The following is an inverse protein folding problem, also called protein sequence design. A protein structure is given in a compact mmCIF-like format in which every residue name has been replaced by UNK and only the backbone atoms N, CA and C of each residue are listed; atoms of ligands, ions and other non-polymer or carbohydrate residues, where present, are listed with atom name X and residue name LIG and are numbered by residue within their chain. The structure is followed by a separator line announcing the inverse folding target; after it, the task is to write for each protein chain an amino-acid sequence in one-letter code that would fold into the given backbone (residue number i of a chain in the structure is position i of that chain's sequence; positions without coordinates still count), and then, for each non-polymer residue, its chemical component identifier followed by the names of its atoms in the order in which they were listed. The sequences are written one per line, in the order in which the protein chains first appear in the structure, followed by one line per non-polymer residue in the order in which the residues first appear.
data_IF_563785967331
#
_entry.id   IF_563785967331
#
_cell.length_a   1.000
_cell.length_b   1.000
_cell.length_c   1.000
_cell.angle_alpha   90.00
_cell.angle_beta   90.00
_cell.angle_gamma   90.00
#
_symmetry.space_group_name_H-M   'P 1'
#
loop_
_entity.id
_entity.type
_entity.pdbx_description
1 polymer ?
#
# COMPACT_ATOMS: atom_id res chain seq x y z
N UNK A 1 -20.20 54.51 -33.80
CA UNK A 1 -18.66 53.87 -34.05
C UNK A 1 -18.07 54.08 -32.64
N UNK A 2 -18.05 52.99 -31.53
CA UNK A 2 -17.15 52.46 -30.66
C UNK A 2 -17.82 51.80 -29.86
N UNK A 3 -17.51 50.63 -29.41
CA UNK A 3 -17.61 49.78 -28.08
C UNK A 3 -17.82 50.20 -27.30
N UNK A 4 -18.63 49.25 -26.46
CA UNK A 4 -18.13 48.51 -25.53
C UNK A 4 -18.85 47.34 -24.25
N UNK A 5 -19.43 46.64 -24.88
CA UNK A 5 -20.38 46.15 -23.76
C UNK A 5 -19.88 44.62 -23.47
N UNK A 6 -19.34 43.89 -22.08
CA UNK A 6 -18.57 42.58 -21.73
C UNK A 6 -19.96 41.62 -21.83
N UNK A 7 -19.53 40.46 -22.10
CA UNK A 7 -20.00 39.25 -21.95
C UNK A 7 -18.75 37.98 -21.50
N UNK A 8 -18.63 37.56 -20.51
CA UNK A 8 -17.90 36.52 -20.04
C UNK A 8 -18.88 35.18 -20.84
N UNK A 9 -17.68 34.51 -21.62
CA UNK A 9 -17.88 32.95 -22.85
C UNK A 9 -17.56 32.13 -21.46
N UNK A 10 -18.59 31.35 -21.19
CA UNK A 10 -18.37 30.38 -20.39
C UNK A 10 -18.21 28.90 -21.47
N UNK A 11 -16.67 28.52 -21.61
CA UNK A 11 -16.35 27.33 -22.55
C UNK A 11 -17.00 26.40 -21.38
N UNK A 12 -17.78 25.70 -22.49
CA UNK A 12 -18.46 24.62 -22.06
C UNK A 12 -17.69 23.40 -22.67
N UNK A 13 -17.39 22.43 -21.30
CA UNK A 13 -16.37 21.36 -21.52
C UNK A 13 -17.43 20.56 -22.02
N UNK A 14 -17.18 19.80 -23.34
CA UNK A 14 -17.75 18.58 -23.17
C UNK A 14 -17.29 17.36 -22.54
N UNK A 15 -18.51 16.35 -22.99
CA UNK A 15 -18.03 15.06 -21.74
C UNK A 15 -17.53 14.64 -22.68
N UNK A 16 -16.01 14.15 -22.28
CA UNK A 16 -15.11 12.56 -22.96
C UNK A 16 -16.12 11.35 -23.14
N UNK A 17 -16.25 11.13 -24.33
CA UNK A 17 -16.97 10.11 -25.02
C UNK A 17 -16.50 8.80 -24.66
N UNK A 18 -16.46 7.42 -24.19
CA UNK A 18 -16.38 6.27 -24.29
C UNK A 18 -14.63 6.06 -25.09
N UNK A 19 -14.25 5.82 -24.46
CA UNK A 19 -12.21 5.36 -24.87
C UNK A 19 -13.09 3.94 -25.25
N UNK A 20 -13.38 3.44 -26.54
CA UNK A 20 -13.53 1.99 -27.33
C UNK A 20 -12.19 1.14 -26.66
N UNK A 21 -12.09 0.76 -26.26
CA UNK A 21 -11.51 -0.64 -25.90
C UNK A 21 -11.83 -1.47 -26.37
N UNK A 22 -10.90 -1.79 -27.67
CA UNK A 22 -10.40 -2.95 -28.59
C UNK A 22 -10.83 -4.15 -27.37
N UNK A 23 -11.83 -4.86 -27.75
CA UNK A 23 -12.06 -6.43 -26.89
C UNK A 23 -10.72 -7.47 -27.64
N UNK A 24 -9.91 -7.40 -27.03
CA UNK A 24 -8.87 -8.64 -27.25
C UNK A 24 -9.77 -9.79 -26.82
N UNK A 25 -9.87 -10.90 -27.38
CA UNK A 25 -10.34 -12.09 -27.55
C UNK A 25 -9.35 -12.88 -25.75
N UNK A 26 -10.15 -12.37 -24.40
CA UNK A 26 -9.03 -13.48 -23.64
C UNK A 26 -10.09 -14.71 -23.97
N UNK A 27 -9.23 -16.16 -23.54
CA UNK A 27 -10.10 -17.17 -24.25
C UNK A 27 -10.12 -17.13 -22.59
N UNK A 28 -12.30 -17.59 -22.53
CA UNK A 28 -12.47 -17.67 -21.08
C UNK A 28 -12.47 -18.44 -19.99
N UNK A 29 -11.06 -19.05 -20.27
CA UNK A 29 -10.78 -19.79 -18.83
C UNK A 29 -9.00 -19.17 -18.30
N UNK A 30 -8.66 -17.96 -18.48
CA UNK A 30 -7.70 -17.34 -17.78
C UNK A 30 -8.11 -16.56 -16.25
N UNK A 31 -8.09 -16.50 -15.20
CA UNK A 31 -8.16 -15.57 -14.49
C UNK A 31 -6.68 -14.72 -14.77
N UNK A 32 -7.03 -13.87 -16.09
CA UNK A 32 -5.63 -12.66 -15.88
C UNK A 32 -6.29 -11.17 -15.46
N UNK A 33 -5.72 -10.88 -14.53
CA UNK A 33 -5.85 -9.37 -14.12
C UNK A 33 -4.54 -8.65 -15.20
N UNK A 34 -4.81 -8.33 -16.05
CA UNK A 34 -3.68 -7.50 -17.03
C UNK A 34 -3.76 -6.15 -16.39
N UNK A 35 -2.46 -5.63 -16.64
CA UNK A 35 -2.29 -4.34 -16.62
C UNK A 35 -2.64 -3.50 -17.54
N UNK A 36 -2.60 -2.15 -17.15
CA UNK A 36 -2.70 -1.52 -18.90
C UNK A 36 -1.74 -1.25 -19.63
N UNK A 37 -2.25 -1.20 -21.29
CA UNK A 37 -1.52 -1.74 -22.81
C UNK A 37 -1.60 -0.63 -22.84
N UNK A 38 -1.54 0.60 -22.48
CA UNK A 38 -1.71 2.32 -22.65
C UNK A 38 -1.37 2.87 -20.94
N UNK A 39 -0.24 3.46 -21.21
CA UNK A 39 0.24 4.32 -20.15
C UNK A 39 0.35 6.16 -20.13
N UNK A 40 -0.45 7.16 -19.42
CA UNK A 40 -0.18 8.34 -19.70
C UNK A 40 0.85 8.21 -18.72
N UNK A 41 1.86 9.44 -19.41
CA UNK A 41 3.13 9.80 -18.01
C UNK A 41 3.15 11.13 -18.22
N UNK A 42 3.55 12.10 -17.10
CA UNK A 42 3.53 13.71 -16.83
C UNK A 42 4.56 13.85 -16.48
N UNK A 43 5.39 15.13 -16.80
CA UNK A 43 6.79 15.16 -16.44
C UNK A 43 6.31 16.49 -15.17
N UNK A 44 6.51 15.86 -14.00
CA UNK A 44 6.94 16.69 -12.58
C UNK A 44 8.04 17.22 -12.22
N UNK A 45 8.24 18.24 -11.31
CA UNK A 45 9.75 18.62 -10.98
C UNK A 45 10.64 17.70 -10.61
N UNK A 46 10.45 16.29 -10.20
CA UNK A 46 11.08 15.83 -9.38
C UNK A 46 11.53 14.14 -10.43
N UNK A 47 10.66 14.67 -11.54
CA UNK A 47 10.85 13.54 -12.70
C UNK A 47 9.14 12.81 -13.55
N UNK A 48 9.05 12.22 -13.98
CA UNK A 48 8.05 11.69 -14.50
C UNK A 48 6.98 11.22 -13.52
N UNK A 49 5.61 10.94 -14.00
CA UNK A 49 4.77 10.38 -12.53
C UNK A 49 3.66 9.72 -13.72
N UNK A 50 3.38 8.44 -12.97
CA UNK A 50 2.03 8.25 -13.84
C UNK A 50 0.99 9.06 -13.60
N UNK A 51 0.02 9.81 -14.88
CA UNK A 51 -0.79 10.28 -14.44
C UNK A 51 -1.87 9.77 -13.30
N UNK A 52 -2.35 8.64 -13.59
CA UNK A 52 -3.65 7.56 -13.12
C UNK A 52 -3.06 6.78 -11.86
N UNK A 53 -3.97 7.73 -10.52
CA UNK A 53 -3.65 6.81 -9.48
C UNK A 53 -4.32 5.73 -9.41
N UNK A 54 -4.19 4.60 -10.68
CA UNK A 54 -5.19 3.76 -11.03
C UNK A 54 -4.35 2.58 -9.90
N UNK A 55 -3.48 2.84 -9.05
CA UNK A 55 -3.03 1.71 -8.13
C UNK A 55 -3.45 1.77 -6.54
N UNK A 56 -2.98 0.61 -5.64
CA UNK A 56 -3.03 0.27 -4.15
C UNK A 56 -1.45 0.10 -4.32
N UNK A 57 -1.03 1.19 -3.51
CA UNK A 57 0.76 1.08 -3.34
C UNK A 57 0.89 0.78 -2.04
N UNK A 58 1.78 -0.02 -1.89
CA UNK A 58 2.56 -0.75 -0.67
C UNK A 58 3.82 0.57 -0.42
N UNK A 59 3.29 2.11 -0.15
CA UNK A 59 4.03 3.54 -0.18
C UNK A 59 4.73 4.23 1.07
N UNK A 60 4.44 2.79 2.31
CA UNK A 60 4.59 3.21 3.36
C UNK A 60 6.19 4.45 3.49
N UNK A 61 5.64 5.12 4.77
CA UNK A 61 6.56 6.19 4.84
C UNK A 61 7.62 5.12 5.90
N UNK A 62 9.00 5.59 6.02
CA UNK A 62 10.21 4.69 6.42
C UNK A 62 9.78 5.36 8.22
N UNK A 63 9.82 6.77 7.99
CA UNK A 63 9.99 7.81 9.72
C UNK A 63 8.92 7.35 10.02
N UNK A 64 7.79 6.84 9.85
CA UNK A 64 6.55 6.20 10.44
C UNK A 64 6.98 5.11 11.85
N UNK A 65 7.95 4.44 11.23
CA UNK A 65 8.66 3.59 11.80
C UNK A 65 8.81 3.77 13.38
N UNK A 66 9.50 5.26 13.28
CA UNK A 66 9.82 6.11 14.15
C UNK A 66 8.60 6.74 14.80
N UNK A 67 7.52 6.71 14.56
CA UNK A 67 6.43 7.61 15.72
C UNK A 67 6.20 7.43 17.29
N UNK A 68 6.49 6.33 17.58
CA UNK A 68 6.63 5.84 19.09
C UNK A 68 7.93 6.06 19.76
N UNK A 69 9.49 6.11 18.89
CA UNK A 69 10.44 6.92 19.35
C UNK A 69 10.49 7.94 19.62
N UNK A 70 9.58 8.95 18.52
CA UNK A 70 9.23 10.28 18.61
C UNK A 70 8.66 10.60 20.29
N UNK A 71 7.50 9.66 20.22
CA UNK A 71 6.66 9.78 21.25
C UNK A 71 7.42 9.76 23.22
N UNK A 72 8.38 8.60 22.87
CA UNK A 72 8.99 8.45 23.96
C UNK A 72 10.34 9.50 24.32
N UNK A 73 10.58 10.21 23.06
CA UNK A 73 11.54 11.19 23.31
C UNK A 73 11.37 12.30 23.72
N UNK A 74 10.04 12.93 24.75
CA UNK A 74 9.77 14.04 24.45
C UNK A 74 10.03 14.55 26.14
N UNK A 75 10.96 13.47 27.14
CA UNK A 75 11.63 13.86 28.11
C UNK A 75 10.47 14.69 29.23
N UNK A 76 9.18 14.34 29.92
CA UNK A 76 7.90 14.78 30.28
C UNK A 76 8.65 15.91 31.13
N UNK A 77 8.13 16.88 31.27
CA UNK A 77 8.59 17.72 32.35
C UNK A 77 7.89 17.73 33.70
N UNK A 78 6.89 17.24 33.92
CA UNK A 78 7.03 16.64 35.28
C UNK A 78 7.90 15.77 36.10
N UNK A 79 8.85 14.81 35.06
CA UNK A 79 9.33 14.23 35.81
C UNK A 79 11.19 14.30 36.10
N UNK A 80 10.90 15.35 34.92
CA UNK A 80 12.45 15.32 34.88
C UNK A 80 12.84 17.46 34.81
N UNK A 81 11.89 18.04 35.02
CA UNK A 81 12.36 19.36 35.54
C UNK A 81 12.23 19.61 36.88
N UNK A 82 13.47 19.90 37.27
CA UNK A 82 13.41 20.79 38.95
C UNK A 82 13.56 22.26 38.21
N UNK A 83 13.06 22.90 39.06
CA UNK A 83 13.57 24.76 38.66
C UNK A 83 15.06 24.46 39.42
N UNK A 84 15.89 25.83 38.31
CA UNK A 84 16.32 25.76 37.34
C UNK A 84 16.19 24.31 36.35
N UNK A 85 15.40 24.19 35.13
CA UNK A 85 15.77 22.81 34.35
C UNK A 85 16.76 22.62 34.26
N UNK A 86 17.58 21.52 34.69
CA UNK A 86 18.49 20.86 34.15
C UNK A 86 19.10 20.95 33.15
N UNK A 87 20.37 21.20 32.76
CA UNK A 87 20.92 21.83 31.04
C UNK A 87 20.81 20.09 30.36
N UNK A 88 21.03 18.85 30.82
CA UNK A 88 20.77 17.72 30.45
C UNK A 88 19.11 17.58 29.80
N UNK A 89 18.23 17.59 30.84
CA UNK A 89 17.00 17.44 30.40
C UNK A 89 16.58 18.29 29.21
N UNK A 90 16.94 19.91 29.69
CA UNK A 90 17.29 20.63 28.41
C UNK A 90 17.60 20.14 26.97
N UNK A 91 18.48 19.88 26.71
CA UNK A 91 19.14 19.01 25.59
C UNK A 91 18.53 17.80 24.69
N UNK A 92 17.73 17.03 25.90
CA UNK A 92 17.19 15.95 25.65
C UNK A 92 15.63 16.06 25.07
N UNK A 93 14.87 17.02 26.05
CA UNK A 93 13.92 17.87 25.75
C UNK A 93 14.17 18.51 24.22
N UNK A 94 15.12 19.23 24.05
CA UNK A 94 15.49 19.89 22.60
C UNK A 94 15.34 18.88 21.20
N UNK A 95 16.34 17.52 21.79
CA UNK A 95 16.50 17.05 21.07
C UNK A 95 15.10 16.20 20.61
N UNK A 96 14.38 15.35 21.99
CA UNK A 96 13.11 15.06 21.43
C UNK A 96 11.81 15.99 20.80
N UNK A 97 11.41 17.00 21.39
CA UNK A 97 10.31 18.15 20.63
C UNK A 97 11.39 18.20 19.15
N UNK A 98 12.04 18.40 18.91
CA UNK A 98 12.31 18.03 17.43
C UNK A 98 12.39 17.08 16.53
N UNK A 99 12.77 16.00 17.41
CA UNK A 99 12.34 14.38 16.70
C UNK A 99 11.04 14.69 16.32
N UNK A 100 10.07 14.82 16.81
CA UNK A 100 8.33 14.69 17.48
C UNK A 100 7.77 15.66 16.03
N UNK A 101 8.29 16.84 16.01
CA UNK A 101 7.98 18.10 14.94
C UNK A 101 8.69 16.67 13.86
N UNK A 102 9.62 16.72 13.51
CA UNK A 102 9.61 16.44 12.30
C UNK A 102 9.18 14.79 11.92
N UNK A 103 8.64 13.95 12.55
CA UNK A 103 8.00 12.83 12.68
C UNK A 103 6.74 12.97 12.23
N UNK A 104 6.07 13.86 12.84
CA UNK A 104 4.75 14.33 13.00
C UNK A 104 4.69 15.10 11.27
N UNK A 105 5.58 16.00 10.85
CA UNK A 105 5.26 16.14 9.19
C UNK A 105 5.36 15.29 8.41
N UNK A 106 6.10 13.97 8.80
CA UNK A 106 6.72 13.05 7.90
C UNK A 106 5.06 12.06 7.93
N UNK A 107 4.43 12.15 9.09
CA UNK A 107 3.33 11.63 8.86
C UNK A 107 2.35 11.90 8.40
N UNK A 108 2.17 13.44 8.50
CA UNK A 108 1.23 14.08 7.33
C UNK A 108 1.11 14.12 5.89
N UNK A 109 2.74 13.71 5.81
CA UNK A 109 2.72 12.99 4.07
C UNK A 109 2.43 11.87 4.02
N UNK A 110 2.75 10.93 4.87
CA UNK A 110 2.19 9.42 4.90
C UNK A 110 1.39 9.55 4.70
N UNK A 111 -0.23 10.08 5.45
CA UNK A 111 -1.71 10.37 5.25
C UNK A 111 -2.05 10.56 4.39
N UNK A 112 -1.56 11.72 3.25
CA UNK A 112 -1.79 11.96 1.91
C UNK A 112 -1.29 11.11 0.82
N UNK A 113 -0.53 9.94 0.83
CA UNK A 113 -0.12 8.60 0.74
C UNK A 113 -1.35 7.70 0.95
N UNK A 114 -1.91 7.71 2.51
CA UNK A 114 -2.73 6.24 2.50
C UNK A 114 -4.49 6.98 1.95
N UNK A 115 -4.49 8.49 2.14
CA UNK A 115 -5.60 9.22 1.52
C UNK A 115 -5.36 9.25 -0.13
N UNK A 116 -4.99 8.47 -0.87
CA UNK A 116 -5.03 8.16 -1.76
C UNK A 116 -5.32 6.71 -2.33
N UNK A 117 -4.40 5.85 -1.38
CA UNK A 117 -4.83 4.34 -1.14
C UNK A 117 -6.31 4.45 -1.04
N UNK A 118 -6.70 5.04 0.19
CA UNK A 118 -8.09 4.98 0.30
C UNK A 118 -9.53 5.45 -0.59
N UNK A 119 -9.19 6.63 -1.33
CA UNK A 119 -9.79 7.02 -2.49
C UNK A 119 -9.87 5.99 -3.76
N UNK A 120 -8.68 5.37 -4.27
CA UNK A 120 -8.77 4.18 -5.13
C UNK A 120 -9.31 2.91 -4.43
N UNK A 121 -9.12 2.90 -3.43
CA UNK A 121 -10.00 1.75 -2.84
C UNK A 121 -11.29 1.46 -2.80
N UNK A 122 -11.83 2.95 -2.54
CA UNK A 122 -13.55 3.20 -2.15
C UNK A 122 -14.12 3.26 -4.12
N UNK A 123 -13.47 4.32 -4.64
CA UNK A 123 -13.93 3.83 -6.51
C UNK A 123 -13.47 2.61 -6.86
N UNK A 124 -12.53 1.78 -6.65
CA UNK A 124 -12.65 0.65 -7.38
C UNK A 124 -14.16 -0.80 -6.54
N UNK A 125 -14.49 -0.35 -4.87
CA UNK A 125 -15.60 -0.93 -4.56
C UNK A 125 -16.67 -0.48 -4.72
N UNK A 126 -16.98 0.70 -5.13
CA UNK A 126 -17.67 1.65 -5.84
C UNK A 126 -18.47 0.47 -7.18
N UNK A 127 -17.26 0.98 -7.86
CA UNK A 127 -17.36 -0.19 -9.32
C UNK A 127 -17.75 -1.32 -9.03
N UNK A 128 -17.20 -2.34 -8.19
CA UNK A 128 -17.38 -3.42 -8.14
C UNK A 128 -19.13 -3.90 -7.79
N UNK A 129 -19.78 -3.18 -6.61
CA UNK A 129 -21.02 -3.00 -6.35
C UNK A 129 -21.90 -2.63 -7.37
N UNK A 130 -21.33 -1.47 -8.31
CA UNK A 130 -22.64 -1.23 -9.56
C UNK A 130 -22.16 -2.14 -10.19
N UNK A 131 -21.47 -3.00 -10.41
CA UNK A 131 -21.40 -4.43 -11.57
C UNK A 131 -22.04 -5.22 -10.79
N UNK A 132 -21.98 -5.35 -10.05
CA UNK A 132 -22.88 -6.31 -9.09
C UNK A 132 -24.38 -6.43 -9.44
N UNK A 133 -25.00 -4.96 -9.05
CA UNK A 133 -26.26 -4.43 -9.65
C UNK A 133 -26.70 -4.38 -10.89
N UNK A 134 -25.58 -4.47 -11.77
CA UNK A 134 -25.90 -4.45 -13.29
C UNK A 134 -26.32 -6.27 -13.66
N UNK A 135 -25.51 -7.01 -13.14
CA UNK A 135 -25.18 -8.74 -13.55
C UNK A 135 -27.26 -8.92 -13.70
N UNK A 136 -27.12 -9.52 -14.63
CA UNK A 136 -28.48 -10.33 -14.68
C UNK A 136 -28.64 -11.24 -13.32
N UNK A 137 -30.30 -12.17 -13.38
CA UNK A 137 -30.16 -12.53 -12.35
C UNK A 137 -29.45 -14.01 -12.44
N UNK A 138 -29.40 -14.37 -13.58
CA UNK A 138 -28.62 -16.03 -13.75
C UNK A 138 -27.23 -15.92 -13.54
N UNK A 139 -26.66 -14.53 -13.55
CA UNK A 139 -25.22 -14.81 -13.27
C UNK A 139 -24.74 -14.56 -12.22
N UNK A 140 -23.85 -15.50 -11.59
CA UNK A 140 -23.09 -15.82 -10.08
C UNK A 140 -22.53 -14.59 -9.62
N UNK A 141 -22.91 -13.73 -8.77
CA UNK A 141 -21.91 -12.43 -8.32
C UNK A 141 -20.65 -12.78 -7.93
N UNK A 142 -20.72 -13.99 -7.24
CA UNK A 142 -19.33 -14.60 -6.04
C UNK A 142 -18.05 -14.00 -6.87
N UNK A 143 -17.57 -13.87 -7.85
CA UNK A 143 -16.47 -13.26 -8.12
C UNK A 143 -16.15 -11.92 -7.50
N UNK A 144 -17.18 -11.08 -7.52
CA UNK A 144 -17.56 -9.81 -7.27
C UNK A 144 -17.81 -9.92 -5.12
N UNK A 145 -18.14 -10.93 -5.09
CA UNK A 145 -18.10 -10.44 -3.43
C UNK A 145 -17.12 -10.56 -3.30
N UNK A 146 -16.01 -11.84 -3.28
CA UNK A 146 -15.01 -11.85 -3.35
C UNK A 146 -13.97 -10.63 -3.25
N UNK A 147 -13.91 -9.98 -4.31
CA UNK A 147 -13.25 -8.77 -4.59
C UNK A 147 -13.93 -7.80 -3.89
N UNK A 148 -15.33 -7.57 -3.73
CA UNK A 148 -15.65 -6.57 -2.70
C UNK A 148 -15.06 -6.76 -1.13
N UNK A 149 -14.96 -8.12 -0.84
CA UNK A 149 -14.83 -8.29 0.81
C UNK A 149 -13.62 -8.24 0.73
N UNK A 150 -12.55 -8.41 -0.31
CA UNK A 150 -11.06 -8.39 -0.16
C UNK A 150 -10.51 -6.80 -0.08
N UNK A 151 -11.09 -6.17 -1.10
CA UNK A 151 -10.80 -4.52 -1.29
C UNK A 151 -11.67 -4.00 0.12
N UNK A 152 -12.90 -4.12 0.59
CA UNK A 152 -13.53 -3.46 1.57
C UNK A 152 -12.34 -4.00 3.21
N UNK A 153 -11.94 -5.01 3.44
CA UNK A 153 -10.40 -5.58 4.10
C UNK A 153 -9.50 -4.79 3.39
N UNK A 154 -8.66 -4.15 2.69
CA UNK A 154 -7.64 -3.29 2.27
C UNK A 154 -8.01 -2.04 2.93
N UNK A 155 -9.57 -1.71 2.36
CA UNK A 155 -10.19 -0.10 2.58
C UNK A 155 -10.00 0.14 4.25
N UNK A 156 -9.93 -0.79 5.42
CA UNK A 156 -10.43 -0.96 6.21
C UNK A 156 -9.01 -0.92 7.14
N UNK A 157 -7.96 -1.44 6.61
CA UNK A 157 -6.49 -1.66 6.74
C UNK A 157 -6.13 -0.58 6.65
N UNK A 158 -6.13 -0.19 5.48
CA UNK A 158 -5.38 1.20 4.89
C UNK A 158 -5.97 2.38 5.76
N UNK A 159 -7.24 2.55 6.44
CA UNK A 159 -7.79 3.62 6.95
C UNK A 159 -7.52 3.10 8.81
N UNK A 160 -7.26 2.01 8.92
CA UNK A 160 -7.09 1.92 10.56
C UNK A 160 -5.84 2.26 11.16
N UNK A 161 -4.46 1.48 10.12
CA UNK A 161 -3.44 1.25 10.51
C UNK A 161 -2.46 1.88 9.62
N UNK A 162 -2.85 3.10 9.12
CA UNK A 162 -2.12 3.79 8.11
C UNK A 162 -2.86 5.51 8.65
N UNK A 163 -3.77 5.72 7.61
CA UNK A 163 -4.66 6.74 8.18
C UNK A 163 -4.90 7.65 9.76
N UNK A 164 -5.40 6.56 10.50
CA UNK A 164 -5.76 6.86 11.38
C UNK A 164 -4.49 6.76 12.68
N UNK A 165 -3.95 6.34 12.55
CA UNK A 165 -2.67 6.29 12.80
C UNK A 165 -1.40 7.27 12.67
N UNK A 166 -1.85 7.80 11.61
CA UNK A 166 -0.61 8.73 10.82
C UNK A 166 -1.05 10.32 11.61
N UNK A 167 -2.98 10.20 11.79
CA UNK A 167 -3.44 11.16 12.30
C UNK A 167 -3.22 11.26 13.92
N UNK A 168 -3.30 10.32 14.60
CA UNK A 168 -3.58 10.35 15.79
C UNK A 168 -2.65 10.73 16.71
N UNK A 169 -1.36 9.58 16.33
CA UNK A 169 0.12 9.85 16.11
C UNK A 169 1.01 10.76 16.22
N UNK A 170 0.79 11.09 14.75
CA UNK A 170 1.38 12.19 14.57
C UNK A 170 0.87 13.67 14.61
N UNK A 171 -0.70 13.65 14.99
CA UNK A 171 -0.95 14.87 16.18
C UNK A 171 -0.71 14.91 17.15
N UNK A 172 -1.04 13.53 18.07
CA UNK A 172 -0.22 13.80 19.36
C UNK A 172 1.51 14.03 19.76
N UNK A 173 2.08 13.39 18.62
CA UNK A 173 3.39 14.13 18.48
C UNK A 173 3.35 15.47 18.44
N UNK A 174 3.05 16.10 17.18
CA UNK A 174 3.00 17.73 17.10
C UNK A 174 2.34 18.36 18.52
N UNK A 175 1.81 17.74 19.54
CA UNK A 175 0.85 18.64 20.11
C UNK A 175 2.66 18.68 21.87
N UNK A 176 2.77 17.02 21.78
CA UNK A 176 3.98 16.51 22.49
C UNK A 176 5.41 17.70 22.05
N UNK A 177 5.53 17.84 20.68
CA UNK A 177 7.01 19.21 20.18
C UNK A 177 6.63 20.15 20.87
N UNK A 178 5.22 21.15 20.95
CA UNK A 178 4.69 22.21 21.13
C UNK A 178 4.97 22.29 22.86
N UNK A 179 4.49 21.72 23.78
CA UNK A 179 4.74 20.83 24.76
C UNK A 179 6.06 21.17 25.43
N UNK A 180 6.90 20.21 24.80
CA UNK A 180 8.38 20.25 25.34
C UNK A 180 8.99 21.37 24.94
N UNK A 181 8.94 21.78 23.74
CA UNK A 181 9.64 23.64 23.86
C UNK A 181 8.99 24.58 24.87
N UNK A 182 7.66 24.24 24.87
CA UNK A 182 7.01 25.19 25.99
C UNK A 182 7.81 25.30 27.52
N UNK A 183 8.08 23.88 27.92
CA UNK A 183 8.61 23.46 29.45
C UNK A 183 10.05 23.79 29.02
N UNK A 184 10.93 24.21 28.29
CA UNK A 184 12.23 24.30 28.06
C UNK A 184 12.39 25.81 28.86
N UNK A 185 11.40 26.38 28.77
CA UNK A 185 11.42 27.55 29.24
C UNK A 185 10.74 27.92 30.76
N UNK A 186 10.33 26.87 31.52
CA UNK A 186 10.40 26.18 32.88
C UNK A 186 9.74 27.67 33.75
N UNK A 187 10.43 28.30 34.19
CA UNK A 187 10.10 29.59 35.07
C UNK A 187 9.09 30.07 35.30
N UNK A 188 7.92 30.33 34.45
CA UNK A 188 6.53 30.96 34.33
C UNK A 188 5.61 29.52 34.62
N UNK A 189 5.16 29.66 35.90
CA UNK A 189 4.20 28.27 36.44
C UNK A 189 3.11 28.29 35.19
N UNK A 190 2.45 29.52 34.76
CA UNK A 190 1.34 28.82 33.71
C UNK A 190 1.72 28.01 32.84
N UNK A 191 2.91 28.79 32.01
CA UNK A 191 3.74 28.13 30.85
C UNK A 191 3.41 26.12 31.18
N UNK A 192 4.57 26.35 32.35
CA UNK A 192 4.74 25.34 32.98
C UNK A 192 4.00 24.08 32.93
N UNK A 193 2.53 24.72 33.73
CA UNK A 193 1.09 23.89 33.23
C UNK A 193 0.68 23.22 32.09
N UNK A 194 0.62 24.80 31.49
CA UNK A 194 0.08 24.75 29.60
C UNK A 194 1.05 23.35 29.37
N UNK A 195 2.62 23.27 29.43
CA UNK A 195 3.15 22.81 28.55
C UNK A 195 3.04 20.95 28.99
N UNK A 196 2.63 20.71 30.42
CA UNK A 196 1.90 19.74 30.94
C UNK A 196 1.14 18.44 30.53
N UNK A 197 0.11 20.08 30.44
CA UNK A 197 -1.31 19.17 29.50
C UNK A 197 -0.83 18.94 28.52
N UNK A 198 -0.37 19.63 27.47
CA UNK A 198 -0.21 19.75 26.15
C UNK A 198 1.13 18.31 25.70
N UNK A 199 1.83 18.31 25.97
CA UNK A 199 2.83 16.80 26.19
C UNK A 199 2.55 15.83 26.67
N UNK A 200 2.24 15.95 28.10
CA UNK A 200 2.08 14.69 29.14
C UNK A 200 0.39 13.81 28.71
N UNK A 201 -0.35 15.06 28.83
CA UNK A 201 -2.20 14.18 28.88
C UNK A 201 -2.67 14.15 27.64
N UNK A 202 -2.50 15.59 26.44
CA UNK A 202 -3.10 15.78 25.64
C UNK A 202 -2.79 15.28 24.43
N UNK A 203 -0.98 15.28 24.30
CA UNK A 203 -0.40 14.78 22.79
C UNK A 203 -0.02 13.15 23.35
N UNK A 204 -0.39 12.28 24.24
CA UNK A 204 -0.37 11.35 24.50
C UNK A 204 -1.79 10.65 24.44
N UNK A 205 -2.91 11.29 24.97
CA UNK A 205 -4.26 10.55 24.70
C UNK A 205 -4.56 9.83 23.49
N UNK A 206 -3.83 10.93 21.90
CA UNK A 206 -4.53 9.99 21.08
C UNK A 206 -3.53 8.52 20.26
N UNK A 207 -2.52 8.34 21.51
CA UNK A 207 -2.03 7.39 21.15
C UNK A 207 -2.12 6.36 21.42
N UNK A 208 -3.02 6.64 23.26
CA UNK A 208 -3.52 5.37 23.63
C UNK A 208 -5.00 5.22 23.31
N UNK A 209 -5.71 6.09 22.60
CA UNK A 209 -6.97 5.66 21.84
C UNK A 209 -6.46 5.15 20.50
N UNK A 210 -5.62 5.57 19.88
CA UNK A 210 -4.90 4.50 18.71
C UNK A 210 -4.57 2.84 18.84
N UNK A 211 -3.91 2.67 19.96
CA UNK A 211 -3.45 1.49 20.46
C UNK A 211 -4.74 0.83 20.90
N UNK A 212 -5.79 1.23 21.76
CA UNK A 212 -7.14 0.84 21.30
C UNK A 212 -7.86 0.25 20.19
N UNK A 213 -7.78 1.49 19.11
CA UNK A 213 -8.52 0.91 18.21
C UNK A 213 -7.79 -0.43 17.04
N UNK A 214 -6.89 -0.17 17.75
CA UNK A 214 -5.38 -0.96 16.32
C UNK A 214 -5.89 -2.20 17.10
N UNK A 215 -5.36 -2.34 18.35
CA UNK A 215 -5.69 -3.74 19.19
C UNK A 215 -6.90 -4.58 18.71
N UNK A 216 -8.28 -3.75 18.77
CA UNK A 216 -9.61 -4.23 18.36
C UNK A 216 -9.31 -5.04 16.65
N UNK A 217 -8.81 -4.35 16.08
CA UNK A 217 -8.67 -4.61 14.25
C UNK A 217 -8.11 -5.68 14.65
N UNK A 218 -6.54 -5.75 15.21
CA UNK A 218 -5.69 -6.82 14.89
C UNK A 218 -6.25 -8.10 15.68
N UNK A 219 -7.49 -8.22 16.34
CA UNK A 219 -7.82 -9.60 16.69
C UNK A 219 -8.67 -10.08 15.81
N UNK A 220 -9.60 -8.63 14.89
CA UNK A 220 -10.80 -8.92 14.14
C UNK A 220 -9.47 -9.65 12.86
N UNK A 221 -8.72 -9.05 12.67
CA UNK A 221 -7.72 -9.46 11.25
C UNK A 221 -6.93 -11.43 11.63
N UNK A 222 -6.72 -11.50 12.82
CA UNK A 222 -6.19 -12.05 13.27
C UNK A 222 -7.27 -13.93 13.20
N UNK A 223 -8.29 -13.52 14.00
CA UNK A 223 -9.62 -14.29 14.05
C UNK A 223 -9.92 -14.54 11.91
N UNK A 224 -9.87 -13.87 11.38
CA UNK A 224 -9.73 -14.02 9.60
C UNK A 224 -9.06 -15.02 9.62
N UNK A 225 -8.25 -14.71 9.71
CA UNK A 225 -6.74 -15.53 8.85
C UNK A 225 -6.95 -16.85 9.73
N UNK A 226 -7.20 -17.09 10.60
CA UNK A 226 -7.28 -18.56 11.39
C UNK A 226 -8.36 -19.13 10.90
N UNK A 227 -9.54 -18.65 10.39
CA UNK A 227 -10.61 -19.17 9.49
C UNK A 227 -10.19 -19.21 7.76
N UNK A 228 -9.63 -18.76 7.55
CA UNK A 228 -9.23 -18.85 6.22
C UNK A 228 -8.08 -20.43 6.33
N UNK A 229 -7.46 -20.05 7.16
CA UNK A 229 -6.10 -21.42 7.22
C UNK A 229 -7.15 -22.88 7.50
N UNK A 230 -8.11 -22.53 8.49
CA UNK A 230 -9.11 -23.68 8.49
C UNK A 230 -9.66 -23.96 7.69
N UNK A 231 -10.46 -23.09 6.76
CA UNK A 231 -10.89 -23.77 5.87
C UNK A 231 -9.66 -24.18 4.86
N UNK A 232 -8.74 -23.61 4.42
CA UNK A 232 -7.97 -24.03 3.46
C UNK A 232 -7.21 -25.53 3.61
N UNK A 233 -7.06 -25.98 4.89
CA UNK A 233 -6.02 -27.17 5.43
C UNK A 233 -7.47 -28.29 4.86
N UNK A 234 -8.90 -27.70 4.70
CA UNK A 234 -9.61 -28.74 4.44
C UNK A 234 -10.17 -29.23 2.77
N UNK A 235 -9.90 -28.15 2.26
CA UNK A 235 -10.27 -28.05 0.69
C UNK A 235 -8.93 -27.81 -0.33
N UNK A 236 -7.59 -27.78 0.22
CA UNK A 236 -6.81 -27.70 -0.30
C UNK A 236 -5.67 -28.79 -0.11
N UNK A 237 -6.05 -30.13 1.09
CA UNK A 237 -5.28 -31.39 1.20
C UNK A 237 -4.37 -31.78 0.42
N UNK A 238 -3.44 -31.43 0.12
CA UNK A 238 -2.14 -32.03 -0.83
C UNK A 238 -1.62 -31.09 -2.12
N UNK A 239 -1.87 -29.54 -2.14
CA UNK A 239 -2.17 -28.63 -3.05
C UNK A 239 -1.08 -28.17 -2.41
N UNK A 240 -0.10 -27.76 -3.60
CA UNK A 240 1.09 -26.89 -3.52
C UNK A 240 0.92 -25.56 -3.42
N UNK A 241 -0.24 -25.16 -2.89
CA UNK A 241 -1.20 -24.03 -2.84
C UNK A 241 -1.17 -23.21 -1.50
N UNK A 242 -1.96 -24.47 -0.45
CA UNK A 242 -1.93 -24.72 0.76
C UNK A 242 -0.53 -24.36 1.43
N UNK A 243 0.73 -24.24 1.73
CA UNK A 243 1.70 -23.66 2.23
C UNK A 243 1.92 -22.47 2.12
N UNK A 244 1.66 -21.82 0.87
CA UNK A 244 1.85 -20.63 0.43
C UNK A 244 0.64 -19.88 1.40
N UNK A 245 -0.49 -20.05 1.24
CA UNK A 245 -2.07 -19.50 2.15
C UNK A 245 -1.28 -19.56 3.31
N UNK A 246 -0.91 -20.57 4.34
CA UNK A 246 -0.24 -20.86 5.58
C UNK A 246 0.50 -19.86 5.57
N UNK A 247 1.61 -19.45 4.49
CA UNK A 247 2.92 -18.85 5.13
C UNK A 247 2.23 -17.10 5.07
N UNK A 248 1.06 -17.02 3.73
CA UNK A 248 0.57 -15.62 4.14
C UNK A 248 -0.30 -15.07 5.46
N UNK A 249 -0.58 -15.80 6.02
CA UNK A 249 -2.37 -15.81 6.65
C UNK A 249 -0.71 -15.80 8.25
N UNK A 250 0.45 -16.71 8.08
CA UNK A 250 1.30 -16.48 9.10
C UNK A 250 1.77 -15.13 9.26
N UNK A 251 2.34 -14.54 8.36
CA UNK A 251 3.14 -13.18 8.55
C UNK A 251 2.35 -12.18 8.55
N UNK A 252 0.23 -12.44 8.38
CA UNK A 252 -0.08 -11.21 8.62
C UNK A 252 -0.45 -11.27 9.98
N UNK A 253 -0.95 -12.74 10.63
CA UNK A 253 -1.14 -12.59 11.95
C UNK A 253 0.20 -12.10 12.98
N UNK A 254 1.11 -12.35 12.53
CA UNK A 254 2.62 -11.81 13.08
C UNK A 254 2.16 -10.54 13.25
N UNK A 255 2.89 -10.12 12.52
CA UNK A 255 2.40 -8.46 12.00
C UNK A 255 1.23 -7.89 13.21
N UNK A 256 0.19 -8.48 13.10
CA UNK A 256 -1.04 -8.15 14.00
C UNK A 256 -0.66 -7.85 15.11
N UNK A 257 -0.56 -9.05 15.82
CA UNK A 257 0.12 -9.62 17.32
C UNK A 257 0.06 -8.24 17.39
N UNK A 258 1.67 -8.33 16.40
CA UNK A 258 3.10 -7.66 17.60
C UNK A 258 2.71 -6.12 17.54
N UNK A 259 2.17 -6.00 16.34
CA UNK A 259 1.44 -4.76 16.03
C UNK A 259 0.58 -3.93 17.18
N UNK A 260 -0.54 -4.95 17.44
CA UNK A 260 -1.70 -4.61 18.21
C UNK A 260 -1.05 -4.79 19.78
N UNK A 261 -0.31 -5.65 20.23
CA UNK A 261 -0.02 -5.39 21.92
C UNK A 261 1.10 -4.11 21.89
N UNK A 262 2.01 -3.94 20.82
CA UNK A 262 2.99 -3.03 20.99
C UNK A 262 2.66 -1.91 21.35
N UNK A 263 0.91 -1.27 20.06
CA UNK A 263 0.73 -0.30 20.03
C UNK A 263 -0.31 0.11 21.62
N UNK A 264 -1.27 -1.21 22.41
CA UNK A 264 -1.71 -1.23 23.72
C UNK A 264 -0.49 -0.79 24.69
N UNK A 265 0.99 -1.57 24.70
CA UNK A 265 2.09 -1.17 25.61
C UNK A 265 2.24 0.28 25.36
N UNK A 266 2.79 0.81 24.16
CA UNK A 266 2.82 2.53 23.84
C UNK A 266 1.90 3.29 24.56
N UNK A 267 0.63 2.92 24.28
CA UNK A 267 -0.50 3.33 24.56
C UNK A 267 -0.61 3.65 26.21
N UNK A 268 -0.25 2.75 26.65
CA UNK A 268 -0.29 2.53 28.59
C UNK A 268 1.12 3.30 28.93
N UNK A 269 1.94 3.24 28.09
CA UNK A 269 3.69 4.08 28.39
C UNK A 269 3.79 4.83 28.48
N UNK A 270 3.15 5.50 27.15
CA UNK A 270 3.12 7.31 27.11
C UNK A 270 2.35 7.89 27.79
N UNK A 271 1.25 7.47 28.72
CA UNK A 271 0.57 7.68 29.22
C UNK A 271 1.07 7.79 31.19
N UNK A 272 2.11 6.63 30.90
CA UNK A 272 2.58 6.65 32.63
C UNK A 272 3.82 7.77 32.59
N UNK A 273 4.38 7.52 31.46
CA UNK A 273 5.61 8.99 31.06
C UNK A 273 5.52 10.11 31.70
N UNK A 274 4.00 10.43 31.89
CA UNK A 274 3.63 11.87 32.38
C UNK A 274 4.30 12.29 33.93
N UNK A 275 4.35 10.70 34.57
CA UNK A 275 4.40 10.88 36.15
C UNK A 275 5.41 9.56 36.92
N UNK A 276 5.92 9.00 35.48
CA UNK A 276 6.52 8.23 35.97
C UNK A 276 7.88 7.81 34.86
N UNK A 277 8.81 8.14 35.58
CA UNK A 277 10.16 7.81 35.07
C UNK A 277 10.85 6.29 34.27
N UNK A 278 10.26 5.28 34.75
CA UNK A 278 10.44 3.97 34.66
C UNK A 278 9.23 3.50 33.50
N UNK A 279 8.28 4.28 33.10
CA UNK A 279 7.59 3.98 32.07
C UNK A 279 8.37 4.14 30.46
N UNK A 280 9.06 4.94 30.92
CA UNK A 280 10.34 5.07 29.54
C UNK A 280 11.09 3.35 29.53
N UNK A 281 10.88 3.13 30.22
CA UNK A 281 11.89 1.32 30.15
C UNK A 281 10.78 0.77 29.13
N UNK A 282 9.57 0.59 29.60
CA UNK A 282 8.43 -0.08 28.84
C UNK A 282 8.70 0.18 27.54
N UNK A 283 8.44 1.55 26.97
CA UNK A 283 8.40 2.19 25.39
C UNK A 283 9.83 1.48 24.49
N UNK A 284 10.96 1.26 24.97
CA UNK A 284 12.02 0.39 24.08
C UNK A 284 11.74 -0.74 23.92
N UNK A 285 11.19 -1.84 24.42
CA UNK A 285 10.94 -2.88 23.42
C UNK A 285 9.07 -2.15 22.34
N UNK A 286 8.67 -1.25 23.22
CA UNK A 286 7.43 -0.75 22.38
C UNK A 286 7.84 -0.11 20.38
N UNK A 287 9.69 0.71 20.67
CA UNK A 287 10.15 1.30 19.63
C UNK A 287 10.28 0.07 18.84
N UNK A 288 11.19 -1.28 19.17
CA UNK A 288 11.85 -2.25 18.63
C UNK A 288 10.73 -2.91 17.87
N UNK A 289 9.68 -2.73 18.46
CA UNK A 289 8.50 -3.45 17.83
C UNK A 289 7.68 -2.88 16.69
N UNK A 290 7.63 -1.45 16.77
CA UNK A 290 6.90 -0.66 15.80
C UNK A 290 8.17 -0.51 14.65
N UNK A 291 9.71 -0.33 14.91
CA UNK A 291 10.45 -0.95 13.41
C UNK A 291 10.56 -1.85 12.95
N UNK A 292 10.50 -2.96 14.14
CA UNK A 292 10.08 -4.55 13.00
C UNK A 292 8.26 -4.45 12.81
N UNK A 293 7.80 -3.92 13.09
CA UNK A 293 6.49 -4.03 12.43
C UNK A 293 6.81 -3.15 10.90
N UNK A 294 7.15 -1.95 10.78
CA UNK A 294 7.25 -1.12 9.62
C UNK A 294 7.84 -2.26 8.63
N UNK A 295 9.04 -2.57 8.81
CA UNK A 295 10.05 -3.55 7.79
C UNK A 295 9.05 -4.28 7.50
N UNK A 296 8.61 -5.46 8.59
CA UNK A 296 7.70 -6.72 8.42
C UNK A 296 6.79 -6.25 7.40
N UNK A 297 5.94 -5.21 7.27
CA UNK A 297 5.38 -4.66 6.44
C UNK A 297 5.25 -4.57 5.35
N UNK A 298 6.54 -3.64 4.96
CA UNK A 298 7.07 -3.57 3.41
C UNK A 298 7.37 -4.76 2.80
N UNK A 299 8.38 -5.76 3.44
CA UNK A 299 8.42 -6.70 3.00
C UNK A 299 7.65 -7.53 3.20
N UNK A 300 6.71 -8.35 3.78
CA UNK A 300 5.89 -9.52 4.17
C UNK A 300 4.83 -9.23 3.68
N UNK A 301 4.01 -8.09 4.24
CA UNK A 301 2.43 -8.20 4.45
C UNK A 301 1.96 -7.11 3.50
N UNK A 302 2.35 -6.30 2.75
CA UNK A 302 2.17 -4.91 1.92
C UNK A 302 1.90 -5.50 0.70
N UNK A 303 1.63 -4.98 -0.22
CA UNK A 303 1.86 -5.05 -1.81
C UNK A 303 0.95 -4.39 -2.48
N UNK A 304 1.49 -4.19 -3.99
CA UNK A 304 0.68 -3.24 -4.94
C UNK A 304 -0.08 -4.11 -5.70
N UNK A 305 -1.14 -3.81 -5.81
CA UNK A 305 -1.97 -3.99 -7.49
C UNK A 305 -2.60 -3.01 -8.16
N UNK A 306 -3.15 -3.41 -9.59
CA UNK A 306 -3.80 -2.76 -10.15
C UNK A 306 -5.07 -2.56 -9.86
N UNK A 307 -5.28 -1.59 -10.79
CA UNK A 307 -7.04 -1.14 -11.26
C UNK A 307 -7.64 -2.19 -12.10
N UNK A 308 -8.58 -3.11 -11.16
CA UNK A 308 -9.25 -4.37 -11.75
C UNK A 308 -10.43 -3.39 -12.52
N UNK A 309 -10.69 -3.66 -13.60
CA UNK A 309 -11.89 -3.27 -14.34
C UNK A 309 -12.62 -3.79 -14.39
N UNK A 310 -12.67 -5.57 -15.21
CA UNK A 310 -13.26 -6.04 -15.29
C UNK A 310 -13.22 -7.57 -14.86
N UNK A 311 -13.43 -8.56 -13.90
CA UNK A 311 -13.51 -9.83 -13.98
C UNK A 311 -13.64 -10.60 -14.40
N UNK A 312 -12.93 -11.69 -15.06
CA UNK A 312 -14.33 -13.13 -15.91
C UNK A 312 -14.24 -13.91 -14.43
N UNK A 313 -15.67 -14.74 -14.87
CA UNK A 313 -15.62 -15.61 -13.78
C UNK A 313 -14.37 -16.76 -12.86
N UNK A 314 -14.50 -16.65 -11.42
CA UNK A 314 -13.97 -17.16 -10.69
C UNK A 314 -14.07 -18.34 -10.14
N UNK A 315 -13.60 -18.97 -10.36
CA UNK A 315 -13.31 -20.58 -9.89
C UNK A 315 -11.89 -21.23 -9.03
N UNK A 316 -11.98 -22.11 -7.98
CA UNK A 316 -11.01 -21.63 -7.28
C UNK A 316 -10.14 -22.86 -8.35
N UNK A 317 -9.95 -23.74 -9.05
CA UNK A 317 -8.90 -24.26 -10.49
C UNK A 317 -8.23 -23.07 -10.99
N UNK A 318 -8.90 -22.06 -11.14
CA UNK A 318 -8.58 -20.62 -12.13
C UNK A 318 -7.70 -20.28 -11.03
N UNK A 319 -7.87 -19.69 -9.81
CA UNK A 319 -7.10 -19.04 -8.88
C UNK A 319 -5.93 -19.99 -8.15
N UNK A 320 -6.12 -21.32 -8.15
CA UNK A 320 -5.09 -21.94 -7.85
C UNK A 320 -3.91 -22.21 -9.24
N UNK A 321 -4.38 -22.18 -10.52
CA UNK A 321 -3.42 -22.55 -11.70
C UNK A 321 -2.62 -21.10 -11.93
N UNK A 322 -3.62 -19.62 -11.47
CA UNK A 322 -3.17 -18.69 -11.64
C UNK A 322 -2.25 -18.40 -10.26
N UNK A 323 -2.29 -18.53 -9.72
CA UNK A 323 -1.41 -18.78 -8.20
C UNK A 323 -0.02 -19.43 -8.60
N UNK A 324 -0.32 -20.31 -9.05
CA UNK A 324 0.87 -21.55 -9.43
C UNK A 324 2.36 -21.04 -10.39
N UNK A 325 1.32 -21.01 -11.61
CA UNK A 325 1.53 -19.76 -13.01
C UNK A 325 2.70 -19.04 -12.68
N UNK A 326 2.16 -17.80 -11.31
CA UNK A 326 2.57 -16.68 -10.89
C UNK A 326 3.94 -17.13 -9.90
N UNK A 327 3.85 -18.23 -9.41
CA UNK A 327 4.93 -18.72 -8.43
C UNK A 327 5.99 -19.26 -9.30
N UNK A 328 5.78 -20.23 -10.07
CA UNK A 328 6.80 -20.59 -11.09
C UNK A 328 7.51 -19.20 -11.74
N UNK A 329 6.73 -18.27 -12.31
CA UNK A 329 7.41 -17.21 -13.68
C UNK A 329 8.35 -16.71 -12.00
N UNK A 330 8.14 -16.56 -10.66
CA UNK A 330 8.76 -15.96 -9.94
C UNK A 330 9.97 -16.36 -9.64
N UNK A 331 9.95 -17.64 -9.26
CA UNK A 331 11.25 -18.78 -9.51
C UNK A 331 12.03 -18.42 -10.29
N UNK A 332 11.28 -18.63 -11.59
CA UNK A 332 12.74 -18.71 -13.19
C UNK A 332 12.51 -16.99 -13.41
N UNK A 333 12.17 -16.47 -12.85
CA UNK A 333 13.12 -14.72 -12.76
C UNK A 333 14.30 -15.15 -11.92
N UNK A 334 13.86 -15.06 -10.50
CA UNK A 334 15.06 -15.19 -9.20
C UNK A 334 16.01 -16.59 -9.84
N UNK A 335 15.76 -17.83 -10.34
CA UNK A 335 16.87 -18.60 -10.71
C UNK A 335 17.78 -18.21 -12.10
N UNK A 336 16.73 -17.27 -13.11
CA UNK A 336 18.11 -16.74 -13.96
C UNK A 336 19.12 -16.17 -13.71
N UNK A 337 20.13 -16.87 -13.89
CA UNK A 337 21.86 -16.32 -13.70
C UNK A 337 22.17 -15.70 -15.48
N UNK A 338 21.27 -15.10 -15.89
CA UNK A 338 21.66 -14.14 -17.27
C UNK A 338 21.39 -14.88 -18.47
N UNK A 339 22.00 -16.41 -17.97
CA UNK A 339 21.52 -17.38 -19.49
C UNK A 339 19.98 -17.66 -19.35
N UNK A 340 19.46 -18.12 -18.59
CA UNK A 340 18.49 -18.80 -18.14
C UNK A 340 16.75 -18.14 -19.09
N UNK A 341 17.20 -16.54 -19.26
CA UNK A 341 15.70 -16.00 -19.68
C UNK A 341 14.98 -16.85 -21.01
N UNK A 342 15.67 -16.81 -22.00
CA UNK A 342 15.57 -17.65 -23.08
C UNK A 342 14.49 -18.56 -22.48
N UNK A 343 14.89 -19.30 -21.75
CA UNK A 343 14.15 -20.53 -20.50
C UNK A 343 11.90 -20.54 -20.88
N UNK A 344 12.13 -19.02 -20.96
CA UNK A 344 11.00 -17.97 -19.87
C UNK A 344 9.97 -17.97 -21.83
N UNK A 345 10.87 -17.42 -22.58
CA UNK A 345 10.69 -17.69 -23.79
C UNK A 345 10.14 -18.63 -24.62
N UNK A 346 10.78 -20.34 -24.46
CA UNK A 346 10.88 -20.90 -25.43
C UNK A 346 11.59 -20.72 -26.49
N UNK A 347 12.74 -19.99 -26.70
CA UNK A 347 13.45 -19.35 -27.56
C UNK A 347 14.23 -18.03 -27.59
N UNK A 348 14.26 -17.53 -28.10
CA UNK A 348 14.77 -16.34 -28.69
C UNK A 348 13.57 -15.34 -28.24
N UNK A 349 13.60 -14.73 -27.37
CA UNK A 349 12.38 -14.01 -27.06
C UNK A 349 12.00 -12.20 -27.91
N UNK A 350 10.76 -12.14 -29.00
CA UNK A 350 11.36 -11.47 -29.01
C UNK A 350 10.50 -9.51 -28.42
N UNK A 351 10.93 -8.70 -29.06
CA UNK A 351 10.18 -7.60 -28.09
C UNK A 351 8.88 -7.49 -27.80
N UNK A 352 8.17 -7.47 -28.50
CA UNK A 352 6.81 -8.45 -28.54
C UNK A 352 6.08 -9.12 -27.42
N UNK A 353 6.55 -10.19 -27.44
CA UNK A 353 6.41 -11.41 -26.49
C UNK A 353 6.51 -11.08 -24.99
N UNK A 354 7.91 -10.05 -24.62
CA UNK A 354 8.03 -9.45 -23.51
C UNK A 354 6.96 -8.64 -23.08
N UNK A 355 6.67 -7.36 -23.79
CA UNK A 355 5.65 -7.25 -23.64
C UNK A 355 4.29 -6.88 -23.94
N UNK A 356 3.80 -8.01 -24.31
CA UNK A 356 2.28 -9.16 -24.16
C UNK A 356 3.03 -9.53 -22.75
N UNK A 357 3.52 -10.26 -22.06
CA UNK A 357 4.28 -10.88 -20.79
C UNK A 357 4.11 -9.33 -19.93
N UNK A 358 4.41 -8.58 -20.08
CA UNK A 358 4.09 -7.36 -19.01
C UNK A 358 2.57 -6.60 -19.08
N UNK A 359 2.04 -6.58 -20.11
CA UNK A 359 0.51 -6.24 -20.41
C UNK A 359 -0.15 -7.68 -19.16
N UNK A 360 -0.33 -8.75 -19.47
CA UNK A 360 -0.63 -10.01 -18.93
C UNK A 360 -0.28 -10.15 -17.41
N UNK A 361 0.75 -9.68 -17.08
CA UNK A 361 0.91 -9.64 -15.38
C UNK A 361 1.31 -8.26 -14.62
N UNK A 362 1.02 -7.04 -15.31
CA UNK A 362 0.80 -5.75 -14.42
C UNK A 362 2.05 -5.26 -14.33
N UNK A 363 3.28 -5.49 -15.48
CA UNK A 363 4.44 -4.87 -15.20
C UNK A 363 4.77 -3.72 -15.86
N UNK A 364 3.87 -3.53 -17.22
CA UNK A 364 3.93 -2.56 -18.47
C UNK A 364 3.87 -1.33 -17.55
N UNK A 365 3.15 -0.93 -17.18
CA UNK A 365 3.11 0.61 -16.60
C UNK A 365 4.83 0.91 -15.85
N UNK A 366 5.01 -0.05 -14.53
CA UNK A 366 6.45 0.51 -14.11
C UNK A 366 7.33 0.50 -15.56
N UNK A 367 7.29 -0.52 -16.15
CA UNK A 367 8.19 -0.50 -17.38
C UNK A 367 8.07 0.97 -18.50
N UNK A 368 7.39 1.38 -18.67
CA UNK A 368 7.13 2.71 -19.23
C UNK A 368 7.84 3.92 -18.62
N UNK A 369 7.45 4.28 -16.89
CA UNK A 369 8.09 4.73 -15.93
C UNK A 369 9.46 4.64 -16.25
N UNK A 370 10.43 3.64 -15.75
CA UNK A 370 11.29 3.37 -16.15
C UNK A 370 12.28 3.60 -17.53
N UNK A 371 11.27 2.85 -18.52
CA UNK A 371 11.86 3.36 -19.80
C UNK A 371 12.15 4.79 -20.02
N UNK A 372 11.28 5.97 -20.16
CA UNK A 372 11.09 7.32 -20.42
C UNK A 372 12.05 7.92 -19.54
N UNK A 373 13.27 7.23 -17.96
CA UNK A 373 14.08 8.42 -17.38
C UNK A 373 14.80 6.99 -17.45
N UNK A 374 15.23 5.93 -18.59
CA UNK A 374 16.58 5.70 -19.08
C UNK A 374 17.26 6.50 -20.50
N UNK A 375 18.36 6.83 -19.89
CA UNK A 375 18.93 7.70 -20.95
C UNK A 375 19.33 6.99 -22.30
N UNK A 376 19.17 5.30 -22.56
CA UNK A 376 19.51 5.10 -23.66
C UNK A 376 18.23 4.63 -24.56
N UNK A 377 17.21 4.76 -24.02
CA UNK A 377 15.85 4.51 -24.96
C UNK A 377 14.91 5.54 -24.17
N UNK A 378 15.06 6.22 -23.58
CA UNK A 378 14.12 7.75 -23.29
C UNK A 378 13.91 8.45 -24.44
N UNK A 379 14.93 8.65 -25.20
CA UNK A 379 14.70 9.72 -26.06
C UNK A 379 14.36 8.96 -27.03
N UNK A 380 13.67 7.85 -27.27
CA UNK A 380 12.80 7.01 -28.65
C UNK A 380 11.89 7.53 -28.79
N UNK A 381 11.13 7.58 -27.09
CA UNK A 381 9.48 7.28 -26.74
C UNK A 381 9.01 9.09 -26.60
N UNK A 382 10.02 9.71 -26.20
CA UNK A 382 9.98 11.36 -25.37
C UNK A 382 9.92 12.29 -26.75
N UNK A 383 9.56 13.16 -26.76
CA UNK A 383 10.29 14.33 -27.53
C UNK A 383 10.25 15.69 -26.63
N UNK A 384 11.88 16.38 -26.81
CA UNK A 384 12.42 17.09 -25.63
C UNK A 384 11.54 18.34 -25.26
N UNK A 385 10.18 18.22 -25.76
CA UNK A 385 9.20 19.32 -25.54
C UNK A 385 8.26 18.84 -24.53
N UNK A 386 8.14 17.44 -24.47
CA UNK A 386 6.67 16.74 -23.92
C UNK A 386 6.75 17.04 -22.68
N UNK A 387 5.42 17.56 -22.35
CA UNK A 387 5.28 17.61 -20.23
C UNK A 387 4.22 16.39 -20.09
N UNK A 388 3.60 15.78 -21.06
CA UNK A 388 2.80 14.61 -20.88
C UNK A 388 2.99 13.54 -22.46
N UNK A 389 3.18 12.39 -21.88
CA UNK A 389 3.32 11.38 -23.23
C UNK A 389 2.40 10.18 -22.64
N UNK A 390 1.91 9.80 -23.90
CA UNK A 390 0.98 8.43 -23.83
C UNK A 390 1.65 7.15 -24.16
N UNK A 391 2.40 6.19 -24.05
CA UNK A 391 2.85 5.43 -24.58
C UNK A 391 2.19 4.00 -24.40
N UNK A 392 1.89 3.52 -25.62
CA UNK A 392 1.30 2.00 -25.71
C UNK A 392 2.30 1.01 -26.03
N UNK A 393 1.71 -0.12 -26.49
CA UNK A 393 2.59 -1.52 -26.75
C UNK A 393 2.86 -0.88 -27.96
N UNK A 394 1.51 -0.52 -28.79
CA UNK A 394 1.77 -0.42 -30.44
C UNK A 394 2.81 0.51 -30.24
N UNK A 395 2.83 1.65 -30.17
CA UNK A 395 3.94 2.83 -29.56
C UNK A 395 5.08 2.57 -29.69
N UNK A 396 5.66 1.66 -28.76
CA UNK A 396 7.10 1.08 -28.64
C UNK A 396 7.20 0.04 -29.82
N UNK A 397 6.46 -1.22 -30.28
CA UNK A 397 6.96 -1.47 -31.63
C UNK A 397 7.12 -1.03 -32.81
N UNK A 398 6.01 0.30 -33.36
CA UNK A 398 6.76 1.41 -34.19
C UNK A 398 7.71 1.99 -33.95
N UNK A 399 8.70 1.70 -33.11
CA UNK A 399 10.07 2.33 -33.16
C UNK A 399 10.71 1.27 -34.08
N UNK A 400 11.70 2.17 -34.87
CA UNK A 400 12.59 1.52 -35.76
C UNK A 400 13.39 0.35 -35.04
N UNK A 401 13.49 -0.60 -36.10
CA UNK A 401 13.89 -2.05 -35.65
C UNK A 401 14.92 -2.30 -35.09
N UNK A 402 15.87 -1.58 -35.72
CA UNK A 402 17.29 -1.05 -34.87
C UNK A 402 17.33 -1.06 -33.36
N UNK A 403 16.44 0.21 -33.37
CA UNK A 403 16.73 0.01 -31.33
C UNK A 403 15.78 -0.94 -30.74
N UNK A 404 15.09 -2.25 -31.36
CA UNK A 404 14.43 -2.96 -30.93
C UNK A 404 15.19 -3.59 -29.64
N UNK A 405 16.66 -4.11 -29.88
CA UNK A 405 17.68 -4.94 -29.26
C UNK A 405 17.72 -4.37 -27.79
N UNK A 406 17.68 -2.81 -28.27
CA UNK A 406 18.33 -2.31 -26.83
C UNK A 406 17.19 -1.74 -26.16
N UNK A 407 15.51 -2.02 -26.59
CA UNK A 407 14.74 -1.31 -25.77
C UNK A 407 14.41 -3.37 -24.97
N UNK A 408 14.68 -4.54 -25.72
CA UNK A 408 14.36 -5.36 -24.87
C UNK A 408 14.97 -5.84 -23.85
N UNK A 409 16.88 -5.33 -24.42
CA UNK A 409 17.59 -5.46 -23.29
C UNK A 409 17.26 -4.54 -22.03
N UNK A 410 16.55 -3.53 -22.41
CA UNK A 410 16.33 -2.48 -21.27
C UNK A 410 15.19 -3.38 -20.06
N UNK A 411 13.93 -4.03 -21.04
CA UNK A 411 12.70 -4.43 -20.81
C UNK A 411 13.41 -5.85 -20.15
N UNK A 412 14.36 -6.86 -20.32
CA UNK A 412 14.98 -8.12 -19.24
C UNK A 412 15.95 -7.56 -18.51
N UNK A 413 16.53 -6.27 -18.21
CA UNK A 413 16.77 -5.51 -16.85
C UNK A 413 16.38 -5.25 -15.89
N UNK A 414 15.13 -4.73 -16.25
CA UNK A 414 14.18 -4.29 -15.78
C UNK A 414 13.40 -5.74 -15.44
N UNK A 415 13.10 -6.53 -16.11
CA UNK A 415 12.62 -7.87 -15.33
C UNK A 415 13.31 -8.37 -14.18
N UNK A 416 14.43 -8.53 -14.45
CA UNK A 416 14.96 -9.22 -13.89
C UNK A 416 14.99 -8.75 -12.15
N UNK A 417 14.63 -7.14 -12.20
CA UNK A 417 15.32 -6.25 -11.51
C UNK A 417 13.74 -6.19 -10.24
N UNK A 418 12.65 -5.96 -11.25
CA UNK A 418 11.67 -5.61 -9.88
C UNK A 418 10.98 -6.85 -10.46
N UNK A 419 10.71 -7.76 -11.65
CA UNK A 419 9.59 -8.86 -11.64
C UNK A 419 9.80 -9.93 -10.37
N UNK A 420 10.78 -9.90 -9.60
CA UNK A 420 10.47 -10.89 -8.12
C UNK A 420 9.76 -10.52 -7.41
N UNK A 421 9.84 -9.08 -7.20
CA UNK A 421 8.84 -8.33 -6.05
C UNK A 421 7.77 -8.19 -6.60
N UNK A 422 7.35 -7.60 -7.78
CA UNK A 422 5.70 -7.59 -8.12
C UNK A 422 5.43 -8.46 -8.54
N UNK A 423 5.91 -9.76 -9.17
CA UNK A 423 5.22 -11.22 -8.95
C UNK A 423 4.90 -11.57 -7.25
N UNK A 424 5.61 -11.43 -6.59
CA UNK A 424 5.40 -11.64 -4.77
C UNK A 424 4.50 -10.58 -4.49
N UNK A 425 3.95 -9.71 -5.18
CA UNK A 425 2.99 -8.81 -4.35
C UNK A 425 1.55 -9.24 -4.99
N UNK A 426 1.84 -10.11 -6.36
CA UNK A 426 0.64 -10.78 -7.20
C UNK A 426 0.15 -11.62 -6.45
N UNK A 427 1.51 -12.53 -6.07
CA UNK A 427 0.88 -13.80 -5.25
C UNK A 427 0.26 -13.33 -4.21
N UNK A 428 1.04 -12.68 -3.05
CA UNK A 428 0.17 -12.31 -2.40
C UNK A 428 -1.49 -12.20 -2.63
N UNK A 429 -1.54 -10.94 -3.43
CA UNK A 429 -3.14 -10.70 -3.45
C UNK A 429 -3.75 -11.61 -3.74
N UNK A 430 -3.38 -12.44 -4.62
CA UNK A 430 -3.93 -13.70 -5.69
C UNK A 430 -4.40 -14.76 -4.08
N UNK A 431 -3.69 -14.75 -3.19
CA UNK A 431 -3.87 -15.95 -1.58
C UNK A 431 -4.87 -15.12 -0.74
N UNK A 432 -5.00 -14.12 -1.21
CA UNK A 432 -5.89 -13.19 -0.19
C UNK A 432 -7.41 -13.35 -0.90
N UNK A 433 -7.38 -13.32 -2.29
CA UNK A 433 -8.47 -13.41 -3.16
C UNK A 433 -9.49 -15.48 -2.68
N UNK A 434 -8.29 -16.19 -3.28
CA UNK A 434 -8.24 -17.36 -2.63
C UNK A 434 -9.20 -17.38 -0.83
N UNK A 435 -7.99 -17.27 -0.80
CA UNK A 435 -8.77 -17.16 0.93
C UNK A 435 -10.18 -16.90 1.71
N UNK A 436 -10.18 -15.70 0.72
CA UNK A 436 -11.95 -15.32 1.20
C UNK A 436 -13.01 -15.85 0.17
N UNK A 437 -12.20 -16.80 -1.44
CA UNK A 437 -13.29 -17.13 -2.29
C UNK A 437 -13.76 -18.69 -1.47
N UNK A 438 -12.41 -19.66 -0.42
CA UNK A 438 -12.88 -20.56 0.15
C UNK A 438 -13.86 -20.34 1.48
N UNK A 439 -13.75 -19.31 2.02
CA UNK A 439 -14.23 -18.90 3.04
C UNK A 439 -16.02 -18.66 2.72
N UNK A 440 -15.88 -17.85 1.69
CA UNK A 440 -17.19 -17.66 1.18
C UNK A 440 -18.61 -18.88 0.51
N UNK A 441 -17.53 -19.78 -0.23
CA UNK A 441 -18.07 -21.09 -0.79
C UNK A 441 -18.48 -22.11 0.86
N UNK A 442 -17.84 -21.79 2.00
CA UNK A 442 -18.59 -22.64 3.55
C UNK A 442 -19.63 -22.10 3.59
N UNK A 443 -19.59 -20.80 3.51
CA UNK A 443 -21.06 -19.82 3.91
C UNK A 443 -21.86 -19.93 3.15
N UNK A 444 -21.93 -20.27 1.76
CA UNK A 444 -23.12 -20.74 0.78
C UNK A 444 -23.39 -21.81 1.09
N UNK A 445 -22.34 -23.03 1.44
CA UNK A 445 -22.90 -24.37 1.47
C UNK A 445 -23.62 -24.69 2.54
N UNK A 446 -23.36 -23.91 4.05
CA UNK A 446 -23.80 -23.79 5.35
C UNK A 446 -25.64 -23.99 5.13
N UNK A 447 -25.36 -22.17 4.38
CA UNK A 447 -26.62 -21.82 3.82
C UNK A 447 -27.64 -23.14 2.94
N UNK A 448 -27.39 -23.74 2.38
CA UNK A 448 -27.76 -24.67 1.59
C UNK A 448 -28.54 -25.65 2.54
N UNK A 449 -27.26 -26.23 3.19
CA UNK A 449 -27.75 -27.34 4.36
C UNK A 449 -28.81 -26.98 5.63
N UNK A 450 -28.70 -25.92 5.51
CA UNK A 450 -30.03 -25.01 6.62
C UNK A 450 -31.23 -24.85 6.26
N UNK A 451 -31.47 -24.69 4.65
CA UNK A 451 -32.71 -24.97 4.07
C UNK A 451 -33.42 -25.99 3.26
#
# INVERSE_FOLDING_TARGET
MMDDISTVTKEVTAPLGPVTTSSQDVSPNDLSIPGPDTVTLTKATSGWLCTDDTRLRNNLFAAVGFLELANAGDFAANVWNDVPVPIYAIVFMAIGGCSAFVISICAFFDSRKAWRNIKFLRQQRTSFKTQKQSLDNNASPRGLDVLIEVTTRELRIEIINRYVMDLLMGGGAMLISIGTFMAIGGANPRVWLASNILSGYLGNAPIALYGLLSSIWAAMVVCKMRAHVAVARKELLGSSVLPMLKRRCFNVQLFFIINGTANVLGGVGSMLTAERWWAYVILIPVIISSIFCNIWWRHRVGYDRPYISNMSRMDLDMITETLEATSQLRQTINDSTGTNMEQLFSGMASLRDVLELFVKYDLFEQFCLRMVTNKRVGHLVLKAQDARVQISVASILEVPEEHHPSILAAALIFLKKQGPRHMLHRERFLIEILGTYLNQDKESQAVEVEK
#
